data_IF_905963206078
#
_entry.id   IF_905963206078
#
_cell.length_a   1.000
_cell.length_b   1.000
_cell.length_c   1.000
_cell.angle_alpha   90.00
_cell.angle_beta   90.00
_cell.angle_gamma   90.00
#
_symmetry.space_group_name_H-M   'P 1'
#
loop_
_entity.id
_entity.type
_entity.pdbx_description
1 polymer ?
#
# COMPACT_ATOMS: atom_id res chain seq x y z
N UNK A 1 12.85 11.01 -81.05
CA UNK A 1 12.75 10.08 -79.91
C UNK A 1 13.45 11.23 -78.82
N UNK A 2 14.59 11.84 -78.19
CA UNK A 2 14.93 13.06 -77.02
C UNK A 2 14.07 13.53 -76.82
N UNK A 3 13.26 14.90 -78.15
CA UNK A 3 13.01 16.09 -77.55
C UNK A 3 10.95 15.52 -77.01
N UNK A 4 10.92 14.09 -77.47
CA UNK A 4 9.26 13.78 -77.07
C UNK A 4 9.58 12.92 -75.69
N UNK A 5 10.72 12.38 -75.24
CA UNK A 5 10.76 11.87 -73.81
C UNK A 5 11.40 12.89 -73.06
N UNK A 6 12.03 14.19 -73.37
CA UNK A 6 12.13 15.38 -72.59
C UNK A 6 10.51 16.38 -72.04
N UNK A 7 10.05 16.04 -73.36
CA UNK A 7 8.36 16.89 -72.99
C UNK A 7 7.50 15.97 -72.15
N UNK A 8 7.49 14.62 -72.28
CA UNK A 8 7.39 13.95 -71.15
C UNK A 8 7.74 14.10 -70.14
N UNK A 9 8.67 13.92 -69.73
CA UNK A 9 9.65 14.26 -67.91
C UNK A 9 9.50 15.38 -67.49
N UNK A 10 9.07 16.84 -68.50
CA UNK A 10 8.94 18.16 -68.02
C UNK A 10 7.51 18.20 -67.65
N UNK A 11 6.46 17.61 -68.16
CA UNK A 11 4.83 17.20 -67.96
C UNK A 11 5.11 16.55 -66.90
N UNK A 12 5.44 15.37 -66.36
CA UNK A 12 5.85 14.90 -64.99
C UNK A 12 6.11 15.59 -64.10
N UNK A 13 6.91 16.39 -64.23
CA UNK A 13 7.59 17.28 -63.19
C UNK A 13 6.62 18.21 -62.66
N UNK A 14 6.02 18.63 -64.46
CA UNK A 14 4.93 20.18 -63.91
C UNK A 14 3.56 19.46 -62.92
N UNK A 15 3.44 17.96 -63.12
CA UNK A 15 2.07 17.71 -62.44
C UNK A 15 2.55 17.11 -60.94
N UNK A 16 3.75 17.25 -60.64
CA UNK A 16 4.07 16.36 -59.22
C UNK A 16 4.35 17.81 -58.50
N UNK A 17 4.80 19.14 -59.10
CA UNK A 17 4.59 20.45 -58.68
C UNK A 17 3.43 20.77 -58.13
N UNK A 18 2.59 19.92 -58.99
CA UNK A 18 1.20 20.61 -58.75
C UNK A 18 0.70 20.26 -57.83
N UNK A 19 0.69 18.86 -57.50
CA UNK A 19 0.02 17.82 -56.60
C UNK A 19 0.45 18.48 -54.97
N UNK A 20 1.77 18.88 -55.62
CA UNK A 20 2.61 19.14 -53.73
C UNK A 20 2.04 20.77 -53.27
N UNK A 21 2.06 21.39 -54.45
CA UNK A 21 1.56 22.78 -54.67
C UNK A 21 -0.08 22.74 -54.12
N UNK A 22 -0.73 21.89 -54.23
CA UNK A 22 -2.20 22.01 -53.63
C UNK A 22 -2.47 21.53 -52.55
N UNK A 23 -1.09 19.80 -52.18
CA UNK A 23 -1.45 19.70 -50.89
C UNK A 23 -0.78 20.39 -49.82
N UNK A 24 -0.02 21.60 -50.64
CA UNK A 24 0.44 22.85 -49.65
C UNK A 24 -0.33 23.95 -49.37
N UNK A 25 -1.05 24.05 -50.01
CA UNK A 25 -2.60 24.92 -49.89
C UNK A 25 -3.65 24.35 -49.44
N UNK A 26 -3.91 23.10 -49.21
CA UNK A 26 -4.85 22.52 -48.61
C UNK A 26 -4.40 22.38 -47.24
N UNK A 27 -3.72 22.03 -46.87
CA UNK A 27 -2.44 22.14 -45.69
C UNK A 27 -2.65 23.63 -44.78
N UNK A 28 -2.39 24.63 -45.83
CA UNK A 28 -2.37 25.73 -45.01
C UNK A 28 -3.57 26.59 -44.78
N UNK A 29 -4.71 26.39 -45.55
CA UNK A 29 -6.44 26.31 -45.43
C UNK A 29 -6.74 25.51 -44.00
N UNK A 30 -6.41 24.18 -43.73
CA UNK A 30 -6.72 23.62 -42.65
C UNK A 30 -6.08 24.13 -41.47
N UNK A 31 -4.19 24.74 -41.22
CA UNK A 31 -4.02 25.61 -40.32
C UNK A 31 -4.98 26.76 -39.80
N UNK A 32 -5.13 27.51 -41.04
CA UNK A 32 -5.77 28.46 -40.85
C UNK A 32 -7.57 28.44 -40.25
N UNK A 33 -8.38 27.19 -40.80
CA UNK A 33 -9.59 26.85 -40.02
C UNK A 33 -9.34 26.45 -38.43
N UNK A 34 -8.49 25.79 -38.64
CA UNK A 34 -8.15 25.54 -37.22
C UNK A 34 -7.67 26.31 -36.01
N UNK A 35 -6.74 27.47 -36.91
CA UNK A 35 -6.49 28.57 -35.65
C UNK A 35 -8.03 29.28 -35.36
N UNK A 36 -8.38 29.49 -36.86
CA UNK A 36 -9.81 30.62 -36.36
C UNK A 36 -10.97 30.17 -36.13
N UNK A 37 -10.92 28.77 -36.04
CA UNK A 37 -12.11 28.12 -34.94
C UNK A 37 -11.54 27.86 -33.95
N UNK A 38 -12.48 28.34 -32.95
CA UNK A 38 -12.43 28.35 -31.39
C UNK A 38 -12.24 26.87 -30.97
N UNK A 39 -12.30 26.45 -29.65
CA UNK A 39 -12.02 25.18 -29.29
C UNK A 39 -13.73 24.49 -29.49
N UNK A 40 -13.14 23.19 -30.24
CA UNK A 40 -13.89 22.61 -30.75
C UNK A 40 -15.49 22.63 -29.25
N UNK A 41 -15.43 22.23 -28.22
CA UNK A 41 -16.27 21.67 -27.36
C UNK A 41 -15.93 23.23 -26.14
N UNK A 42 -16.96 24.47 -25.99
CA UNK A 42 -16.99 24.93 -25.05
C UNK A 42 -18.09 25.10 -23.92
N UNK A 43 -18.13 25.99 -22.95
CA UNK A 43 -19.29 25.84 -22.19
C UNK A 43 -20.76 26.35 -22.77
N UNK A 44 -21.44 26.09 -22.35
CA UNK A 44 -23.02 26.32 -22.61
C UNK A 44 -23.28 27.68 -21.81
N UNK A 45 -23.92 29.21 -23.22
CA UNK A 45 -23.55 29.73 -22.53
C UNK A 45 -25.35 30.34 -22.97
N UNK A 46 -25.80 31.17 -21.80
CA UNK A 46 -27.25 31.02 -21.89
C UNK A 46 -27.45 32.29 -22.54
N UNK A 47 -28.69 32.43 -23.28
CA UNK A 47 -28.78 33.73 -23.94
C UNK A 47 -28.17 33.87 -25.54
N UNK A 48 -26.86 33.00 -25.75
CA UNK A 48 -26.60 32.35 -26.87
C UNK A 48 -27.21 31.48 -28.02
N UNK A 49 -27.35 31.86 -29.59
CA UNK A 49 -26.88 30.87 -30.20
C UNK A 49 -26.40 30.20 -30.39
N UNK A 50 -26.89 28.81 -30.28
CA UNK A 50 -25.39 27.66 -30.32
C UNK A 50 -25.86 27.27 -31.87
N UNK A 51 -25.39 27.09 -32.92
CA UNK A 51 -25.18 26.02 -34.28
C UNK A 51 -24.96 24.67 -34.41
N UNK A 52 -26.16 24.50 -35.15
CA UNK A 52 -25.99 22.91 -35.88
C UNK A 52 -24.41 22.66 -35.81
N UNK A 53 -24.49 21.87 -34.60
CA UNK A 53 -23.21 20.62 -34.76
C UNK A 53 -22.10 21.34 -33.74
N UNK A 54 -22.32 22.02 -33.08
CA UNK A 54 -21.70 22.76 -31.66
C UNK A 54 -21.83 21.67 -30.73
N UNK A 55 -20.44 21.65 -29.93
CA UNK A 55 -20.77 20.94 -29.01
C UNK A 55 -20.12 21.61 -27.68
N UNK A 56 -21.47 21.80 -26.78
CA UNK A 56 -21.39 22.34 -25.29
C UNK A 56 -20.91 20.75 -24.32
N UNK A 57 -20.35 22.06 -23.37
CA UNK A 57 -20.61 21.33 -21.85
C UNK A 57 -21.49 22.20 -20.86
N UNK A 58 -22.45 21.15 -20.10
CA UNK A 58 -23.53 21.43 -19.47
C UNK A 58 -24.25 20.61 -18.32
N UNK A 59 -23.52 21.41 -17.02
CA UNK A 59 -24.09 19.98 -16.11
C UNK A 59 -23.26 18.76 -15.90
N UNK A 60 -21.94 19.30 -16.25
CA UNK A 60 -21.06 18.36 -16.70
C UNK A 60 -20.80 16.86 -17.29
N UNK A 61 -22.06 17.53 -18.25
CA UNK A 61 -22.13 16.61 -19.37
C UNK A 61 -21.96 17.17 -20.81
N UNK A 62 -21.38 16.58 -21.75
CA UNK A 62 -21.12 16.97 -23.59
C UNK A 62 -22.49 16.98 -23.90
N UNK A 63 -22.60 18.14 -24.93
CA UNK A 63 -23.83 18.11 -25.85
C UNK A 63 -23.86 18.68 -26.96
N UNK A 64 -24.50 18.02 -28.11
CA UNK A 64 -24.07 18.39 -29.54
C UNK A 64 -25.37 18.87 -30.15
N UNK A 65 -25.79 20.44 -30.63
CA UNK A 65 -26.50 20.81 -30.95
C UNK A 65 -27.05 19.94 -32.27
N UNK A 66 -28.26 19.71 -32.44
CA UNK A 66 -29.05 19.12 -33.63
C UNK A 66 -29.76 20.14 -34.44
N UNK A 67 -29.80 21.37 -34.13
CA UNK A 67 -30.37 22.66 -34.91
C UNK A 67 -29.82 23.86 -34.49
N UNK A 68 -29.87 24.67 -35.15
CA UNK A 68 -29.71 26.40 -34.13
C UNK A 68 -30.61 26.33 -33.40
N UNK A 69 -30.10 26.93 -31.60
CA UNK A 69 -30.77 26.58 -30.66
C UNK A 69 -30.25 27.66 -29.34
N UNK A 70 -31.09 28.54 -29.07
CA UNK A 70 -30.92 28.88 -27.80
C UNK A 70 -31.16 28.17 -26.29
N UNK A 71 -32.08 27.14 -26.35
CA UNK A 71 -32.42 26.50 -25.50
C UNK A 71 -31.42 25.50 -24.38
N UNK A 72 -31.47 25.53 -23.58
CA UNK A 72 -30.72 24.75 -22.87
C UNK A 72 -30.63 23.07 -22.97
N UNK A 73 -29.05 22.68 -23.13
CA UNK A 73 -29.58 21.28 -22.92
C UNK A 73 -29.91 20.58 -21.46
N UNK A 74 -30.97 19.57 -21.58
CA UNK A 74 -30.62 18.55 -22.19
C UNK A 74 -32.00 18.48 -23.64
N UNK A 75 -32.62 19.15 -23.37
CA UNK A 75 -33.61 19.30 -24.29
C UNK A 75 -33.33 18.61 -25.85
N UNK A 76 -33.75 17.13 -25.87
CA UNK A 76 -34.09 16.20 -26.77
C UNK A 76 -33.85 16.31 -28.43
N UNK A 77 -35.00 17.21 -28.88
CA UNK A 77 -35.23 18.04 -29.92
C UNK A 77 -34.06 18.97 -30.40
N UNK A 78 -33.62 19.79 -29.59
CA UNK A 78 -32.72 20.38 -29.88
C UNK A 78 -30.98 20.02 -29.75
N UNK A 79 -30.59 19.04 -29.00
CA UNK A 79 -29.72 18.44 -28.54
C UNK A 79 -29.66 17.14 -28.33
N UNK A 80 -28.04 16.41 -28.61
CA UNK A 80 -27.93 15.17 -28.72
C UNK A 80 -26.75 14.87 -27.04
N UNK A 81 -27.01 13.91 -26.54
CA UNK A 81 -26.15 13.89 -25.09
C UNK A 81 -25.19 13.03 -26.03
N UNK A 82 -23.78 13.31 -26.30
CA UNK A 82 -22.73 12.72 -26.86
C UNK A 82 -22.04 12.34 -25.28
N UNK A 83 -22.08 12.49 -24.10
CA UNK A 83 -21.21 12.06 -23.36
C UNK A 83 -21.64 12.84 -21.85
N UNK A 84 -22.48 11.52 -21.32
CA UNK A 84 -22.80 11.99 -19.54
C UNK A 84 -22.25 12.03 -18.73
N UNK A 85 -22.68 13.07 -18.13
CA UNK A 85 -21.06 13.51 -16.82
C UNK A 85 -21.58 11.52 -16.21
N UNK A 86 -20.29 11.39 -15.57
CA UNK A 86 -20.04 10.41 -14.71
C UNK A 86 -20.55 10.88 -13.20
N UNK A 87 -21.09 10.04 -12.17
CA UNK A 87 -20.95 9.94 -11.03
C UNK A 87 -19.60 9.63 -10.77
N UNK A 88 -19.35 10.18 -9.50
CA UNK A 88 -18.04 10.15 -8.85
C UNK A 88 -17.70 8.92 -8.29
N UNK A 89 -16.43 8.06 -8.57
CA UNK A 89 -16.81 6.74 -8.06
C UNK A 89 -16.57 7.15 -6.82
N UNK A 90 -17.77 6.35 -5.81
CA UNK A 90 -17.12 5.92 -4.52
C UNK A 90 -16.24 5.08 -4.09
N UNK A 91 -15.43 5.43 -3.43
CA UNK A 91 -14.17 4.81 -3.38
C UNK A 91 -14.30 4.51 -1.83
N UNK A 92 -13.02 3.45 -1.28
CA UNK A 92 -13.56 3.37 0.25
C UNK A 92 -13.08 4.20 0.97
N UNK A 93 -13.43 4.49 2.04
CA UNK A 93 -13.25 5.31 2.90
C UNK A 93 -12.88 4.67 4.57
N UNK A 94 -11.61 4.44 4.72
CA UNK A 94 -10.83 4.07 6.33
C UNK A 94 -11.03 4.66 7.28
N UNK A 95 -11.92 4.41 7.84
CA UNK A 95 -11.96 5.03 8.79
C UNK A 95 -11.16 4.95 10.38
N UNK A 96 -10.64 3.92 10.37
CA UNK A 96 -9.68 3.47 11.32
C UNK A 96 -10.23 2.48 12.12
N UNK A 97 -10.36 2.28 13.29
CA UNK A 97 -10.77 1.26 14.79
C UNK A 97 -12.56 1.47 14.68
N UNK A 98 -13.06 0.09 14.58
CA UNK A 98 -14.80 0.70 14.35
C UNK A 98 -15.13 1.05 15.81
N UNK A 99 -16.53 1.96 16.21
CA UNK A 99 -16.54 2.26 17.57
C UNK A 99 -18.18 2.24 17.08
N UNK A 100 -19.10 1.52 17.98
CA UNK A 100 -20.07 1.59 18.28
C UNK A 100 -21.30 2.55 17.91
N UNK A 101 -20.85 3.51 18.61
CA UNK A 101 -21.48 5.15 18.42
C UNK A 101 -21.35 5.92 17.29
N UNK A 102 -20.60 5.52 16.72
CA UNK A 102 -20.41 6.44 15.16
C UNK A 102 -21.23 6.21 13.69
N UNK A 103 -21.34 6.85 12.85
CA UNK A 103 -22.34 6.45 12.03
C UNK A 103 -21.27 5.78 10.75
N UNK A 104 -21.48 5.17 10.31
CA UNK A 104 -20.80 4.62 9.04
C UNK A 104 -22.00 4.57 7.89
N UNK A 105 -20.81 4.94 6.43
CA UNK A 105 -21.99 4.97 5.24
C UNK A 105 -21.42 3.99 4.38
N UNK A 106 -21.82 3.46 3.64
CA UNK A 106 -21.60 2.64 2.54
C UNK A 106 -20.08 2.69 1.73
N UNK A 107 -19.33 1.65 1.69
CA UNK A 107 -17.64 1.75 1.69
C UNK A 107 -16.94 2.42 2.69
N UNK A 108 -17.60 2.89 3.93
CA UNK A 108 -16.39 3.22 4.77
C UNK A 108 -16.15 1.83 5.10
N UNK A 109 -14.40 1.72 5.42
CA UNK A 109 -13.90 0.60 6.15
C UNK A 109 -13.44 0.93 7.36
N UNK A 110 -13.56 -0.30 8.07
CA UNK A 110 -13.02 -0.04 9.70
C UNK A 110 -12.38 -1.42 9.83
N UNK A 111 -10.99 -1.15 11.06
CA UNK A 111 -10.36 -1.84 11.45
C UNK A 111 -11.59 -2.82 12.90
N UNK A 112 -11.46 -4.07 13.03
CA UNK A 112 -12.15 -4.71 14.20
C UNK A 112 -11.67 -6.40 14.69
N UNK A 113 -11.19 -6.22 16.03
CA UNK A 113 -10.54 -7.46 16.44
C UNK A 113 -9.59 -8.61 15.56
N UNK A 114 -8.61 -7.50 14.68
CA UNK A 114 -7.16 -7.99 13.88
C UNK A 114 -8.19 -8.05 12.32
N UNK A 115 -9.74 -7.83 12.27
CA UNK A 115 -9.80 -8.16 10.69
C UNK A 115 -10.10 -6.67 10.17
N UNK A 116 -10.63 -6.24 8.85
CA UNK A 116 -11.08 -5.28 8.34
C UNK A 116 -12.14 -5.51 7.76
N UNK A 117 -13.02 -4.62 7.74
CA UNK A 117 -14.45 -4.69 7.27
C UNK A 117 -14.37 -3.23 6.49
N UNK A 118 -15.71 -3.97 5.32
CA UNK A 118 -16.41 -2.26 4.80
C UNK A 118 -17.64 -2.85 4.53
N UNK A 119 -18.31 -1.68 5.62
CA UNK A 119 -19.87 -1.09 4.82
C UNK A 119 -20.47 -1.05 3.65
N UNK A 120 -21.44 -2.29 3.72
CA UNK A 120 -21.77 -2.83 2.34
C UNK A 120 -23.18 -1.75 1.83
N UNK A 121 -23.59 -1.12 2.89
CA UNK A 121 -24.58 0.04 2.94
C UNK A 121 -24.96 1.33 3.70
N UNK A 122 -25.21 2.15 3.59
CA UNK A 122 -25.23 3.36 4.76
C UNK A 122 -26.14 2.82 6.08
N UNK A 123 -25.60 3.38 6.56
CA UNK A 123 -25.72 2.68 8.47
C UNK A 123 -25.98 1.18 8.94
N UNK A 124 -24.65 0.44 8.15
CA UNK A 124 -25.03 -0.80 8.42
C UNK A 124 -24.88 -1.86 9.75
N UNK A 125 -25.37 -1.14 10.61
CA UNK A 125 -25.67 -1.34 12.17
C UNK A 125 -24.24 -1.84 12.71
N UNK A 126 -24.44 -2.76 13.76
CA UNK A 126 -23.15 -2.79 14.47
C UNK A 126 -22.44 -3.97 13.57
N UNK A 127 -20.71 -3.55 13.76
CA UNK A 127 -19.83 -4.41 13.30
C UNK A 127 -19.03 -5.31 14.33
N UNK A 128 -18.86 -6.49 13.90
CA UNK A 128 -18.93 -7.15 11.92
C UNK A 128 -20.75 -7.55 12.33
N UNK A 129 -21.47 -7.86 10.81
CA UNK A 129 -23.00 -7.62 10.53
C UNK A 129 -23.23 -7.99 9.40
N UNK A 130 -24.18 -8.74 8.66
CA UNK A 130 -24.54 -8.68 7.61
C UNK A 130 -24.21 -7.97 6.52
N UNK A 131 -24.88 -6.29 6.90
CA UNK A 131 -23.97 -5.11 6.11
C UNK A 131 -22.80 -4.73 6.41
N UNK A 132 -22.10 -5.80 6.81
CA UNK A 132 -20.55 -5.43 7.37
C UNK A 132 -19.84 -6.57 6.19
N UNK A 133 -19.03 -6.42 5.03
CA UNK A 133 -18.21 -7.57 4.42
C UNK A 133 -16.77 -7.29 5.02
N UNK A 134 -15.90 -8.93 5.12
CA UNK A 134 -14.87 -8.89 5.47
C UNK A 134 -14.04 -8.95 4.70
N UNK A 135 -12.99 -8.05 4.81
CA UNK A 135 -12.40 -7.82 4.08
C UNK A 135 -10.57 -8.88 3.85
N UNK A 136 -10.57 -8.76 5.29
CA UNK A 136 -8.76 -9.56 5.39
C UNK A 136 -9.37 -9.92 7.25
N UNK A 137 -8.55 -10.68 7.24
CA UNK A 137 -8.46 -11.53 9.14
C UNK A 137 -6.92 -11.22 9.29
N UNK A 138 -6.33 -11.10 10.37
CA UNK A 138 -4.98 -11.24 10.35
C UNK A 138 -4.55 -12.72 10.63
N UNK A 139 -3.05 -13.14 9.88
CA UNK A 139 -3.10 -14.67 9.89
C UNK A 139 -2.36 -14.92 11.48
N UNK A 140 -2.88 -16.49 11.23
CA UNK A 140 -2.12 -17.26 12.09
C UNK A 140 -0.77 -16.79 12.63
N UNK A 141 -0.71 -16.76 14.01
CA UNK A 141 1.19 -16.66 14.09
C UNK A 141 1.77 -17.78 13.60
N UNK A 142 2.60 -17.66 13.25
CA UNK A 142 4.01 -18.46 12.72
C UNK A 142 4.30 -19.88 13.36
N UNK A 143 4.75 -20.82 13.01
CA UNK A 143 5.22 -21.65 14.28
C UNK A 143 6.49 -21.36 14.87
N UNK A 144 6.22 -21.35 16.29
CA UNK A 144 7.34 -21.25 16.70
C UNK A 144 9.11 -21.99 16.48
N UNK A 145 10.19 -20.93 16.27
CA UNK A 145 11.31 -21.63 15.72
C UNK A 145 12.10 -23.21 16.46
N UNK A 146 12.85 -23.40 16.13
CA UNK A 146 13.20 -24.93 17.30
C UNK A 146 13.84 -24.04 18.39
N UNK A 147 14.26 -25.14 19.38
CA UNK A 147 14.58 -24.47 20.68
C UNK A 147 16.04 -24.90 20.20
N UNK A 148 16.73 -23.93 20.59
CA UNK A 148 18.03 -23.71 20.50
C UNK A 148 19.20 -24.23 21.27
N UNK A 149 20.07 -25.13 21.05
CA UNK A 149 20.99 -25.84 21.65
C UNK A 149 21.01 -25.97 22.92
N UNK A 150 21.39 -26.71 24.28
CA UNK A 150 21.56 -26.83 24.89
C UNK A 150 22.65 -25.89 25.36
N UNK A 151 23.15 -24.92 26.50
CA UNK A 151 24.33 -24.70 26.72
C UNK A 151 25.27 -25.43 27.54
N UNK A 152 27.01 -25.35 27.40
CA UNK A 152 27.51 -26.11 27.82
C UNK A 152 27.74 -26.21 29.52
N UNK A 153 28.10 -27.09 29.43
CA UNK A 153 28.01 -27.70 30.75
C UNK A 153 29.10 -26.79 31.47
N UNK A 154 28.51 -26.09 33.03
CA UNK A 154 29.71 -25.49 33.55
C UNK A 154 30.50 -26.71 34.06
N UNK A 155 32.12 -26.17 34.18
CA UNK A 155 32.94 -26.66 34.53
C UNK A 155 32.77 -27.63 36.06
N UNK A 156 33.23 -28.31 36.59
CA UNK A 156 33.10 -29.41 37.37
C UNK A 156 33.70 -28.46 38.46
N UNK A 157 33.20 -28.88 39.77
CA UNK A 157 33.78 -28.28 40.93
C UNK A 157 35.25 -28.82 41.44
N UNK A 158 35.95 -27.93 42.12
CA UNK A 158 37.00 -29.04 43.23
C UNK A 158 36.47 -30.46 44.07
N UNK A 159 37.12 -31.44 43.21
CA UNK A 159 37.21 -32.66 44.88
C UNK A 159 37.87 -32.93 45.68
N UNK A 160 37.76 -32.92 46.30
CA UNK A 160 38.73 -33.91 47.58
C UNK A 160 39.58 -34.82 46.89
N UNK A 161 40.73 -34.93 46.98
CA UNK A 161 41.68 -35.50 46.53
C UNK A 161 42.71 -36.69 48.04
N UNK A 162 42.48 -35.94 48.85
CA UNK A 162 42.90 -36.47 49.86
C UNK A 162 43.06 -36.00 51.15
N UNK A 163 43.35 -36.42 52.35
CA UNK A 163 43.39 -35.61 53.88
C UNK A 163 44.35 -36.32 54.57
N UNK A 164 45.40 -35.33 55.79
CA UNK A 164 46.55 -35.14 56.28
C UNK A 164 46.00 -34.95 57.77
N UNK A 165 46.40 -35.67 58.33
CA UNK A 165 46.42 -35.49 59.99
C UNK A 165 47.05 -34.73 60.88
N UNK A 166 47.16 -33.70 61.04
CA UNK A 166 48.48 -32.68 61.86
C UNK A 166 48.35 -32.69 63.13
N UNK A 167 48.35 -33.80 64.22
CA UNK A 167 48.25 -34.41 65.45
C UNK A 167 48.68 -33.30 66.17
N UNK A 168 49.93 -32.96 66.36
CA UNK A 168 50.90 -32.17 66.59
C UNK A 168 49.88 -30.68 67.31
N UNK A 169 49.11 -30.56 65.75
CA UNK A 169 48.03 -29.16 65.87
C UNK A 169 46.75 -29.20 66.09
N UNK A 170 46.16 -30.29 65.89
CA UNK A 170 45.02 -31.33 65.88
C UNK A 170 44.24 -30.62 65.02
N UNK A 171 45.01 -30.14 63.31
CA UNK A 171 44.45 -29.92 62.17
C UNK A 171 44.11 -30.77 61.48
N UNK A 172 43.22 -31.37 60.68
CA UNK A 172 42.68 -32.01 59.17
C UNK A 172 43.03 -30.88 58.34
N UNK A 173 43.64 -31.55 57.76
CA UNK A 173 43.98 -31.04 56.26
C UNK A 173 43.11 -31.54 54.85
N UNK A 174 42.42 -31.30 54.61
CA UNK A 174 41.90 -31.77 53.07
C UNK A 174 42.88 -31.10 51.69
N UNK A 175 42.90 -32.32 51.04
CA UNK A 175 43.26 -31.79 49.97
C UNK A 175 42.70 -31.76 48.67
N UNK A 176 42.46 -30.51 48.21
CA UNK A 176 41.34 -29.78 46.90
C UNK A 176 42.00 -30.38 45.22
N UNK A 177 41.39 -30.78 44.22
CA UNK A 177 42.02 -31.08 43.00
C UNK A 177 42.72 -30.06 42.32
N UNK A 178 42.20 -28.83 42.79
CA UNK A 178 42.57 -28.05 42.05
C UNK A 178 43.89 -27.11 42.89
N UNK A 179 44.23 -28.01 43.63
CA UNK A 179 45.27 -27.30 44.41
C UNK A 179 45.64 -26.74 45.92
N UNK A 180 43.86 -26.15 46.10
CA UNK A 180 44.03 -25.74 47.46
C UNK A 180 44.06 -26.35 48.17
N UNK A 181 44.12 -26.44 49.58
CA UNK A 181 43.67 -27.31 50.91
C UNK A 181 42.66 -26.26 51.67
N UNK A 182 42.14 -26.94 52.34
CA UNK A 182 41.17 -26.60 53.69
C UNK A 182 41.44 -27.13 54.87
N UNK A 183 41.77 -26.55 55.77
CA UNK A 183 41.86 -27.02 57.34
C UNK A 183 41.10 -26.53 58.41
N UNK A 184 40.91 -27.51 59.17
CA UNK A 184 39.92 -27.66 59.82
C UNK A 184 40.43 -27.94 61.61
N UNK A 185 40.45 -27.41 62.27
CA UNK A 185 40.71 -27.27 63.67
C UNK A 185 40.14 -28.27 64.37
N UNK A 186 40.17 -29.59 64.58
CA UNK A 186 39.51 -30.41 65.66
C UNK A 186 39.94 -30.61 67.04
N UNK A 187 40.81 -29.16 67.71
CA UNK A 187 40.61 -29.66 69.07
C UNK A 187 39.80 -29.38 69.89
N UNK A 188 38.82 -27.99 69.32
CA UNK A 188 37.54 -27.88 69.98
C UNK A 188 36.69 -29.12 70.68
N UNK A 189 36.92 -30.22 69.51
CA UNK A 189 35.76 -31.76 68.83
C UNK A 189 36.32 -32.69 70.38
N UNK A 190 37.82 -32.39 70.66
CA UNK A 190 38.66 -33.17 71.62
C UNK A 190 38.23 -32.75 73.14
N UNK A 191 38.32 -31.00 73.49
CA UNK A 191 37.97 -30.62 74.58
C UNK A 191 36.46 -30.71 75.53
N UNK A 192 35.73 -30.66 73.89
CA UNK A 192 34.31 -31.03 74.70
C UNK A 192 33.83 -32.37 74.51
N UNK A 193 34.38 -33.76 73.66
CA UNK A 193 34.56 -34.62 74.25
C UNK A 193 35.18 -35.07 75.50
N UNK A 194 36.36 -34.47 75.99
CA UNK A 194 37.07 -34.73 77.57
C UNK A 194 35.89 -34.08 78.90
N UNK A 195 35.46 -33.07 78.48
CA UNK A 195 34.49 -32.29 79.00
C UNK A 195 33.43 -33.08 79.77
N UNK A 196 32.57 -34.31 78.30
CA UNK A 196 31.85 -34.94 78.46
C UNK A 196 32.30 -36.51 79.51
N UNK A 197 33.25 -36.98 79.31
CA UNK A 197 33.99 -37.80 79.73
C UNK A 197 34.38 -37.09 81.45
N UNK A 198 34.58 -36.32 81.56
CA UNK A 198 35.41 -35.79 82.85
C UNK A 198 34.59 -34.96 84.15
N UNK A 199 32.93 -35.14 83.70
CA UNK A 199 31.91 -34.33 84.25
C UNK A 199 31.31 -35.38 84.97
#
# INVERSE_FOLDING_TARGET
MAAVAEARAAFADTLLKLDRAIDERLGSLRRLIDEKSGPRVHPYVEDKVHYQGDLVTHEGSTYQALCDTGRAPPDEEHWICVAAGGLDGLSFRVRGTYQQDEPYSRFDVVALNGGSFVARRNSPGPCPGDDWQALCFQGKKGRAGPKGDPGERGRSGASIKGCELEAERYTLILNQSDGTSLSINLRPLFEAYHAECNG
#
